data_IF_473183349561
#
_entry.id   IF_473183349561
#
_cell.length_a   1.000
_cell.length_b   1.000
_cell.length_c   1.000
_cell.angle_alpha   90.00
_cell.angle_beta   90.00
_cell.angle_gamma   90.00
#
_symmetry.space_group_name_H-M   'P 1'
#
loop_
_entity.id
_entity.type
_entity.pdbx_description
1 polymer ?
#
# COMPACT_ATOMS: atom_id res chain seq x y z
N UNK A 1 -3.23 18.18 38.43
CA UNK A 1 -2.73 18.56 36.80
C UNK A 1 -3.14 18.25 35.48
N UNK A 2 -3.80 18.89 34.11
CA UNK A 2 -4.43 18.32 33.14
C UNK A 2 -3.70 17.47 32.53
N UNK A 3 -3.94 16.91 31.66
CA UNK A 3 -2.95 15.62 30.82
C UNK A 3 -3.40 16.81 29.17
N UNK A 4 -2.26 16.58 28.69
CA UNK A 4 -2.28 17.04 27.20
C UNK A 4 -2.65 16.40 26.34
N UNK A 5 -3.77 16.53 25.63
CA UNK A 5 -4.41 16.38 24.72
C UNK A 5 -4.29 16.51 23.12
N UNK A 6 -4.10 15.36 22.80
CA UNK A 6 -3.27 15.12 21.07
C UNK A 6 -4.71 14.73 20.04
N UNK A 7 -4.73 14.75 19.07
CA UNK A 7 -5.67 14.28 17.65
C UNK A 7 -3.83 13.19 17.22
N UNK A 8 -3.85 11.94 16.98
CA UNK A 8 -2.96 11.43 16.64
C UNK A 8 -3.54 11.21 15.10
N UNK A 9 -2.76 11.73 13.97
CA UNK A 9 -2.65 11.98 12.12
C UNK A 9 -1.85 10.48 11.94
N UNK A 10 -2.41 9.89 10.99
CA UNK A 10 -1.41 8.73 10.40
C UNK A 10 -0.85 9.37 9.18
N UNK A 11 0.81 9.34 9.22
CA UNK A 11 1.51 9.67 8.12
C UNK A 11 1.90 8.34 7.08
N UNK A 12 0.89 8.34 6.36
CA UNK A 12 1.24 7.34 4.80
C UNK A 12 3.05 7.36 4.33
N UNK A 13 3.40 6.01 4.10
CA UNK A 13 4.44 5.65 3.73
C UNK A 13 4.96 6.73 1.88
N UNK A 14 3.51 7.67 1.87
CA UNK A 14 3.64 7.84 0.48
C UNK A 14 2.73 9.51 0.40
N UNK A 15 3.08 10.33 -0.36
CA UNK A 15 2.47 11.32 -0.43
C UNK A 15 1.17 11.39 -1.28
N UNK A 16 0.33 10.60 -0.82
CA UNK A 16 -1.03 11.01 -1.37
C UNK A 16 -1.70 11.45 -0.75
N UNK A 17 -2.00 12.72 -1.17
CA UNK A 17 -3.12 14.11 -0.89
C UNK A 17 -4.57 13.02 -0.11
N UNK A 18 -4.88 12.07 -0.20
CA UNK A 18 -5.96 11.55 0.01
C UNK A 18 -6.06 11.12 1.22
N UNK A 19 -4.80 10.95 2.35
CA UNK A 19 -4.60 10.54 3.53
C UNK A 19 -4.46 12.03 4.44
N UNK A 20 -4.11 12.98 3.75
CA UNK A 20 -3.64 14.32 4.48
C UNK A 20 -4.88 14.69 5.35
N UNK A 21 -4.87 14.68 6.63
CA UNK A 21 -5.90 14.68 7.97
C UNK A 21 -6.88 13.69 8.31
N UNK A 22 -6.66 12.42 7.67
CA UNK A 22 -7.02 11.26 8.94
C UNK A 22 -6.26 11.22 9.58
N UNK A 23 -7.53 10.43 10.91
CA UNK A 23 -6.71 10.61 12.18
C UNK A 23 -7.26 9.27 12.64
N UNK A 24 -6.58 8.82 13.55
CA UNK A 24 -7.50 7.63 14.45
C UNK A 24 -8.51 8.11 15.40
N UNK A 25 -9.52 7.68 15.35
CA UNK A 25 -10.83 7.64 15.56
C UNK A 25 -11.49 6.26 16.56
N UNK A 26 -11.88 6.52 17.80
CA UNK A 26 -12.60 5.34 18.64
C UNK A 26 -13.76 4.98 18.16
N UNK A 27 -13.95 3.70 18.24
CA UNK A 27 -16.00 3.68 17.75
C UNK A 27 -16.24 2.80 19.48
N UNK A 28 -15.38 3.22 20.07
CA UNK A 28 -16.06 2.29 21.75
C UNK A 28 -14.95 0.88 21.52
N UNK A 29 -15.35 0.39 22.87
CA UNK A 29 -14.33 -0.80 23.75
C UNK A 29 -14.60 -2.52 22.82
N UNK A 30 -13.86 -2.84 22.72
CA UNK A 30 -13.34 -4.21 21.77
C UNK A 30 -13.73 -3.54 20.23
N UNK A 31 -14.11 -2.70 19.93
CA UNK A 31 -13.81 -2.20 18.58
C UNK A 31 -12.65 -1.85 17.63
N UNK A 32 -12.16 -1.99 16.56
CA UNK A 32 -10.98 -1.47 16.08
C UNK A 32 -11.05 -0.03 16.04
N UNK A 33 -9.86 0.17 15.75
CA UNK A 33 -9.42 1.81 15.52
C UNK A 33 -9.63 2.26 15.04
N UNK A 34 -10.29 3.28 14.28
CA UNK A 34 -10.31 3.75 12.80
C UNK A 34 -9.90 4.83 12.30
N UNK A 35 -9.32 4.80 10.93
CA UNK A 35 -8.94 6.13 10.08
C UNK A 35 -10.35 6.99 9.82
N UNK A 36 -10.42 8.66 10.40
CA UNK A 36 -11.36 9.31 9.47
C UNK A 36 -11.01 10.73 9.80
N UNK A 37 -11.82 11.36 8.66
CA UNK A 37 -11.46 12.43 8.92
C UNK A 37 -11.74 13.36 9.97
N UNK A 38 -10.78 14.59 10.53
CA UNK A 38 -11.20 15.75 11.56
C UNK A 38 -12.68 16.28 11.75
N UNK A 39 -13.64 15.63 12.00
CA UNK A 39 -15.31 16.41 12.10
C UNK A 39 -15.45 16.62 13.50
N UNK A 40 -16.14 17.13 13.76
CA UNK A 40 -16.62 17.99 14.52
C UNK A 40 -17.33 17.33 15.22
N UNK A 41 -18.33 16.39 15.61
CA UNK A 41 -18.69 15.13 16.36
C UNK A 41 -18.27 13.98 16.88
N UNK A 42 -16.87 14.00 16.02
CA UNK A 42 -16.29 12.77 16.35
C UNK A 42 -14.73 13.31 17.02
N UNK A 43 -15.01 14.60 17.73
CA UNK A 43 -13.77 15.29 18.26
C UNK A 43 -13.31 14.49 19.96
N UNK A 44 -14.44 14.03 20.22
CA UNK A 44 -13.86 13.04 21.63
C UNK A 44 -13.27 11.95 21.16
N UNK A 45 -13.70 11.40 20.28
CA UNK A 45 -13.59 10.02 19.55
C UNK A 45 -11.48 9.76 18.99
N UNK A 46 -11.91 11.24 18.56
CA UNK A 46 -10.54 11.61 17.95
C UNK A 46 -9.48 12.22 18.93
N UNK A 47 -10.09 12.11 20.11
CA UNK A 47 -8.97 12.94 21.22
C UNK A 47 -7.99 12.00 21.92
N UNK A 48 -6.72 12.30 22.18
CA UNK A 48 -5.71 11.11 23.21
C UNK A 48 -5.24 11.74 24.37
N UNK A 49 -4.98 11.01 25.05
CA UNK A 49 -3.96 11.85 25.73
C UNK A 49 -2.63 10.53 26.06
N UNK A 50 -2.00 11.25 26.31
CA UNK A 50 -0.52 9.88 26.25
C UNK A 50 0.03 10.23 27.48
N UNK A 51 0.11 8.76 28.09
CA UNK A 51 0.62 8.73 29.84
C UNK A 51 1.48 8.00 29.59
N UNK A 52 2.59 8.01 30.33
CA UNK A 52 4.05 7.10 30.86
C UNK A 52 4.11 5.99 30.68
N UNK A 53 4.20 5.33 30.27
CA UNK A 53 4.09 3.87 30.49
C UNK A 53 5.18 3.25 31.78
N UNK A 54 4.56 1.90 32.46
CA UNK A 54 5.56 1.44 33.16
C UNK A 54 6.61 0.80 32.92
N UNK A 55 7.27 1.37 31.41
CA UNK A 55 8.28 0.58 30.83
C UNK A 55 9.48 1.54 30.18
N UNK A 56 10.43 1.28 30.06
CA UNK A 56 11.76 2.28 29.61
C UNK A 56 11.22 3.57 28.88
N UNK A 57 12.46 4.71 29.66
CA UNK A 57 11.97 6.18 29.00
C UNK A 57 12.04 6.18 27.65
N UNK A 58 10.82 6.74 27.27
CA UNK A 58 10.28 7.28 25.81
C UNK A 58 9.10 6.56 25.36
N UNK A 59 8.57 5.54 25.89
CA UNK A 59 7.24 4.87 25.72
C UNK A 59 6.30 5.33 26.14
N UNK A 60 5.25 5.92 25.91
CA UNK A 60 4.14 6.59 26.15
C UNK A 60 2.86 5.50 25.64
N UNK A 61 1.81 5.14 26.53
CA UNK A 61 0.34 4.69 26.29
C UNK A 61 -0.22 5.44 25.81
N UNK A 62 -1.25 5.06 24.34
CA UNK A 62 -2.14 6.07 24.23
C UNK A 62 -3.81 5.71 25.04
N UNK A 63 -4.38 6.65 25.20
CA UNK A 63 -5.26 6.49 25.62
C UNK A 63 -6.41 7.63 25.24
N UNK A 64 -7.45 6.87 25.71
CA UNK A 64 -8.78 7.78 25.11
C UNK A 64 -8.92 8.77 25.81
N UNK A 65 -9.08 10.46 25.80
CA UNK A 65 -9.69 11.24 26.88
C UNK A 65 -11.20 10.77 27.16
N UNK A 66 -11.69 9.88 27.74
CA UNK A 66 -12.79 9.62 28.32
C UNK A 66 -13.22 10.12 29.38
N UNK A 67 -14.28 10.82 29.98
CA UNK A 67 -14.79 10.66 31.18
C UNK A 67 -14.93 9.59 31.99
N UNK A 68 -14.99 8.50 31.67
CA UNK A 68 -15.34 7.46 32.37
C UNK A 68 -13.86 7.20 33.63
N UNK A 69 -14.20 6.31 34.41
CA UNK A 69 -12.62 6.06 35.39
C UNK A 69 -12.12 4.96 34.92
N UNK A 70 -12.32 4.10 33.63
CA UNK A 70 -11.55 3.07 32.54
C UNK A 70 -10.84 3.84 32.02
N UNK A 71 -9.26 3.56 32.07
CA UNK A 71 -8.28 3.62 31.17
C UNK A 71 -8.35 3.16 29.67
N UNK A 72 -8.73 3.39 29.20
CA UNK A 72 -9.10 2.40 27.85
C UNK A 72 -7.77 3.22 26.57
N UNK A 73 -7.10 1.87 26.60
CA UNK A 73 -6.15 2.17 25.70
C UNK A 73 -5.83 1.29 24.02
N UNK A 74 -4.56 1.74 23.39
CA UNK A 74 -5.07 0.84 22.20
C UNK A 74 -4.23 -0.71 22.50
N UNK A 75 -4.68 -1.49 22.81
CA UNK A 75 -3.99 -2.63 22.67
C UNK A 75 -4.54 -3.82 21.26
N UNK A 76 -3.94 -4.75 21.39
CA UNK A 76 -4.12 -5.83 20.73
C UNK A 76 -4.98 -7.12 21.28
N UNK A 77 -6.06 -7.30 20.24
CA UNK A 77 -6.99 -8.84 20.30
C UNK A 77 -6.15 -10.13 20.96
N UNK A 78 -5.75 -10.82 20.08
CA UNK A 78 -5.27 -11.86 19.28
C UNK A 78 -3.90 -11.49 18.57
N UNK A 79 -3.01 -12.47 18.97
CA UNK A 79 -1.67 -11.95 18.43
C UNK A 79 -1.83 -13.19 16.57
N UNK A 80 -2.58 -12.30 15.86
CA UNK A 80 -2.69 -12.86 14.40
C UNK A 80 -2.05 -11.80 13.48
N UNK A 81 -0.92 -12.12 12.65
CA UNK A 81 -0.32 -11.32 11.43
C UNK A 81 -1.21 -10.24 10.82
N UNK A 82 -0.97 -9.14 10.70
CA UNK A 82 -2.34 -8.38 10.70
C UNK A 82 -3.28 -8.47 11.24
N UNK A 83 -3.95 -8.69 12.69
CA UNK A 83 -4.79 -8.06 13.50
C UNK A 83 -5.31 -6.65 13.83
N UNK A 84 -6.61 -6.01 14.12
CA UNK A 84 -6.91 -4.92 14.46
C UNK A 84 -6.08 -4.25 15.74
N UNK A 85 -6.13 -3.14 15.67
CA UNK A 85 -5.55 -2.62 16.86
C UNK A 85 -7.32 -2.18 17.23
N UNK A 86 -7.11 -2.47 19.04
CA UNK A 86 -8.60 -2.57 19.40
C UNK A 86 -8.55 -1.31 20.71
N UNK A 87 -9.80 -0.74 20.93
CA UNK A 87 -9.76 -0.01 21.98
C UNK A 87 -9.97 -1.08 23.52
N UNK A 88 -9.48 -0.73 23.81
CA UNK A 88 -9.41 -2.27 25.08
C UNK A 88 -8.76 -1.92 26.64
N UNK A 89 -9.40 -1.61 27.82
CA UNK A 89 -8.82 -1.75 29.09
C UNK A 89 -7.28 -2.43 29.14
N UNK A 90 -6.52 -2.12 30.03
CA UNK A 90 -5.39 -2.84 29.78
C UNK A 90 -4.86 -4.01 30.13
N UNK A 91 -5.91 -4.78 31.23
CA UNK A 91 -6.18 -6.03 31.58
C UNK A 91 -6.64 -7.13 30.19
N UNK A 92 -7.10 -6.56 29.88
CA UNK A 92 -8.14 -7.46 28.78
C UNK A 92 -7.18 -7.31 27.27
N UNK A 93 -6.17 -6.86 26.97
CA UNK A 93 -5.07 -6.51 25.79
C UNK A 93 -4.08 -8.14 25.72
N UNK A 94 -3.73 -8.28 24.55
CA UNK A 94 -2.70 -9.53 24.53
C UNK A 94 -1.09 -8.47 24.48
N UNK A 95 -1.66 -7.18 24.56
CA UNK A 95 -0.22 -6.74 23.69
C UNK A 95 -0.80 -5.31 24.22
N UNK A 96 0.04 -4.41 24.19
CA UNK A 96 -0.68 -2.64 24.56
C UNK A 96 0.33 -2.01 23.32
N UNK A 97 0.19 -1.10 22.95
CA UNK A 97 0.51 -0.43 21.65
C UNK A 97 1.37 1.06 22.52
N UNK A 98 2.21 1.23 22.87
CA UNK A 98 3.27 2.29 23.00
C UNK A 98 3.33 3.28 21.47
N UNK A 99 3.62 4.55 21.36
CA UNK A 99 4.26 5.88 21.69
C UNK A 99 5.66 5.89 21.41
N UNK A 100 6.71 5.74 20.41
CA UNK A 100 8.20 6.02 20.40
C UNK A 100 8.50 6.97 19.33
N UNK A 101 9.61 7.98 20.01
CA UNK A 101 9.60 8.82 19.29
C UNK A 101 10.70 8.59 17.95
N UNK A 102 10.07 8.92 16.96
CA UNK A 102 10.57 8.55 15.34
C UNK A 102 12.05 8.63 15.71
N UNK A 103 13.08 7.46 14.65
CA UNK A 103 14.28 7.64 14.79
C UNK A 103 14.88 8.88 13.74
N UNK A 104 14.01 9.31 13.00
CA UNK A 104 13.97 10.22 12.12
C UNK A 104 13.90 11.94 12.82
N UNK A 105 14.09 11.72 13.64
CA UNK A 105 14.62 13.10 14.89
C UNK A 105 13.18 14.54 13.79
N UNK A 106 12.11 14.05 13.53
CA UNK A 106 11.17 14.66 12.96
C UNK A 106 9.81 15.43 13.93
N UNK A 107 10.35 16.52 14.09
CA UNK A 107 9.15 16.68 16.12
C UNK A 107 7.60 16.49 15.66
N UNK A 108 7.55 16.10 16.33
CA UNK A 108 6.11 15.31 16.80
C UNK A 108 5.74 14.27 15.86
N UNK A 109 6.61 13.47 15.50
CA UNK A 109 7.00 12.10 14.53
C UNK A 109 7.08 11.00 15.39
N UNK A 110 6.13 10.12 15.59
CA UNK A 110 6.41 8.83 16.57
C UNK A 110 5.76 8.03 15.88
N UNK A 111 6.37 6.29 16.36
CA UNK A 111 6.37 4.93 15.64
C UNK A 111 5.62 4.44 16.87
N UNK A 112 4.32 3.79 16.15
CA UNK A 112 3.41 2.75 17.07
C UNK A 112 4.05 1.67 17.23
N UNK A 113 4.46 1.17 18.15
CA UNK A 113 5.12 0.19 18.60
C UNK A 113 4.22 -1.22 19.40
N UNK A 114 4.15 -2.26 19.34
CA UNK A 114 3.26 -3.42 19.83
C UNK A 114 4.21 -3.85 21.11
N UNK A 115 4.31 -3.82 22.48
CA UNK A 115 4.93 -4.24 23.47
C UNK A 115 4.81 -5.56 23.71
N UNK A 116 5.48 -6.60 22.96
CA UNK A 116 5.08 -8.12 23.04
C UNK A 116 7.15 -8.76 22.56
N UNK A 117 7.46 -9.87 23.24
CA UNK A 117 8.70 -10.25 23.71
C UNK A 117 8.68 -11.03 21.70
N UNK A 118 8.88 -10.66 20.59
CA UNK A 118 9.14 -11.27 19.30
C UNK A 118 10.51 -11.27 19.24
N UNK A 119 10.83 -12.58 19.07
CA UNK A 119 12.30 -13.27 18.67
C UNK A 119 13.01 -12.66 17.57
N UNK A 120 13.46 -11.33 17.09
CA UNK A 120 13.86 -11.51 15.69
C UNK A 120 13.27 -10.35 15.00
N UNK A 121 12.28 -9.84 15.60
CA UNK A 121 11.23 -9.16 14.90
C UNK A 121 10.52 -8.13 15.74
N UNK A 122 10.14 -7.20 15.34
CA UNK A 122 9.41 -6.24 16.03
C UNK A 122 7.94 -6.07 15.46
N UNK A 123 6.61 -5.59 15.85
CA UNK A 123 5.71 -5.27 15.52
C UNK A 123 4.93 -3.52 15.43
N UNK A 124 4.76 -3.21 14.57
CA UNK A 124 4.26 -2.02 14.60
C UNK A 124 2.79 -1.80 14.06
N UNK A 125 2.30 -0.62 14.43
CA UNK A 125 1.05 -0.34 13.86
C UNK A 125 1.27 0.05 12.21
N UNK A 126 0.52 -0.31 11.60
CA UNK A 126 0.03 0.21 10.04
C UNK A 126 -0.97 0.48 9.85
N UNK A 127 -1.39 0.65 8.68
CA UNK A 127 -2.89 0.58 7.89
C UNK A 127 -3.09 -0.28 6.79
N UNK A 128 -3.94 -1.00 7.37
CA UNK A 128 -4.20 -2.16 6.14
C UNK A 128 -5.41 -1.48 5.12
N UNK A 129 -4.62 -0.92 4.29
CA UNK A 129 -6.54 -0.60 3.57
C UNK A 129 -6.97 -1.58 2.52
N UNK A 130 -7.96 -1.97 3.49
CA UNK A 130 -8.66 -3.35 2.92
C UNK A 130 -8.87 -3.01 1.12
N UNK A 131 -8.53 -1.46 0.04
CA UNK A 131 -8.49 -1.23 -0.75
C UNK A 131 -7.29 -1.88 -1.56
N UNK A 132 -6.19 -2.09 -0.75
CA UNK A 132 -5.28 -2.42 -1.21
C UNK A 132 -4.62 -4.07 -1.16
N UNK A 133 -5.70 -4.73 -0.60
CA UNK A 133 -5.52 -6.32 -0.56
C UNK A 133 -6.09 -6.11 -2.29
N UNK A 134 -5.81 -6.34 -3.28
CA UNK A 134 -6.46 -6.97 -4.70
C UNK A 134 -5.91 -8.27 -4.44
N UNK A 135 -6.99 -9.36 -3.90
CA UNK A 135 -6.39 -10.76 -3.43
C UNK A 135 -6.99 -11.36 -5.09
N UNK A 136 -7.67 -10.24 -5.95
CA UNK A 136 -7.80 -10.77 -7.18
C UNK A 136 -7.98 -9.33 -8.21
N UNK A 137 -6.55 -8.74 -8.87
CA UNK A 137 -6.83 -7.66 -9.35
C UNK A 137 -7.60 -8.11 -10.71
N UNK A 138 -8.49 -9.09 -11.08
CA UNK A 138 -9.40 -9.21 -11.79
C UNK A 138 -10.83 -9.07 -11.36
N UNK A 139 -11.06 -8.14 -11.42
CA UNK A 139 -12.24 -7.09 -10.54
C UNK A 139 -13.18 -6.49 -11.46
N UNK A 140 -13.61 -6.53 -12.81
CA UNK A 140 -13.50 -5.47 -14.18
C UNK A 140 -14.00 -4.27 -13.22
N UNK A 141 -12.70 -3.99 -12.44
CA UNK A 141 -12.57 -1.86 -12.59
C UNK A 141 -11.42 -1.74 -13.21
N UNK A 142 -10.76 -0.54 -13.24
CA UNK A 142 -9.99 -0.01 -13.94
C UNK A 142 -8.91 0.64 -13.26
N UNK A 143 -7.58 0.12 -13.70
CA UNK A 143 -6.40 0.25 -12.53
C UNK A 143 -5.68 1.57 -13.47
N UNK A 144 -5.12 2.31 -12.17
CA UNK A 144 -3.79 2.74 -12.47
C UNK A 144 -2.70 2.20 -12.20
N UNK A 145 -1.58 2.01 -12.64
CA UNK A 145 -0.21 1.19 -12.56
C UNK A 145 0.74 1.83 -12.57
N UNK A 146 0.88 2.47 -11.54
CA UNK A 146 1.88 3.15 -10.69
C UNK A 146 3.03 2.55 -10.20
N UNK A 147 4.04 3.60 -10.73
CA UNK A 147 5.98 2.61 -10.63
C UNK A 147 6.39 3.06 -9.40
N UNK A 148 6.40 1.95 -8.25
CA UNK A 148 6.56 2.14 -6.85
C UNK A 148 8.01 3.18 -6.70
N UNK A 149 8.94 2.89 -7.48
CA UNK A 149 10.70 3.15 -7.48
C UNK A 149 10.98 4.93 -7.65
N UNK A 150 9.47 5.78 -8.72
CA UNK A 150 9.58 6.86 -8.41
C UNK A 150 8.97 7.26 -7.31
N UNK A 151 9.92 7.79 -6.61
CA UNK A 151 9.31 7.98 -4.93
C UNK A 151 9.01 9.62 -4.98
N UNK A 152 9.27 10.31 -6.14
CA UNK A 152 8.90 11.61 -6.16
C UNK A 152 7.75 11.81 -7.46
N UNK A 153 8.24 11.57 -8.55
CA UNK A 153 6.38 11.31 -9.77
C UNK A 153 5.61 10.05 -9.01
N UNK A 154 4.26 10.42 -9.11
CA UNK A 154 3.43 9.59 -9.05
C UNK A 154 3.45 9.15 -10.57
N UNK A 155 4.73 8.58 -11.19
CA UNK A 155 3.98 7.97 -12.79
C UNK A 155 3.73 6.87 -13.01
N UNK A 156 2.82 7.12 -13.91
CA UNK A 156 1.87 5.88 -13.87
C UNK A 156 2.23 4.98 -15.67
N UNK A 157 2.13 3.88 -15.93
CA UNK A 157 2.14 3.56 -16.81
C UNK A 157 0.58 4.04 -17.94
N UNK A 158 1.08 5.07 -18.91
CA UNK A 158 0.25 5.86 -20.39
C UNK A 158 0.61 5.04 -21.21
N UNK A 159 -0.51 4.87 -21.85
CA UNK A 159 -0.90 4.19 -23.54
C UNK A 159 -0.08 5.46 -24.40
N UNK A 160 0.28 4.85 -25.09
CA UNK A 160 1.03 5.89 -26.67
C UNK A 160 0.29 5.74 -27.76
N UNK A 161 -0.43 4.69 -27.69
CA UNK A 161 -1.21 4.09 -29.30
C UNK A 161 -0.81 2.83 -29.58
N UNK A 162 -2.07 2.45 -30.73
CA UNK A 162 -1.27 0.96 -30.97
C UNK A 162 0.18 0.66 -31.45
N UNK A 163 0.39 -1.03 -31.27
CA UNK A 163 2.05 -0.79 -31.69
C UNK A 163 3.28 0.43 -31.05
N UNK A 164 2.83 1.12 -30.40
CA UNK A 164 4.11 2.09 -29.53
C UNK A 164 4.29 1.32 -28.67
N UNK A 165 5.40 1.95 -27.31
CA UNK A 165 5.73 1.76 -26.04
C UNK A 165 5.02 2.17 -24.99
N UNK A 166 4.35 1.47 -24.22
CA UNK A 166 3.94 1.99 -23.35
C UNK A 166 5.12 2.70 -22.17
N UNK A 167 4.53 4.58 -22.02
CA UNK A 167 5.21 5.31 -21.17
C UNK A 167 5.02 5.34 -20.21
N UNK A 168 6.23 6.52 -19.10
CA UNK A 168 5.45 6.77 -17.40
C UNK A 168 5.44 8.10 -18.38
N UNK A 169 4.55 8.54 -17.59
CA UNK A 169 3.82 9.51 -17.29
C UNK A 169 3.62 10.31 -15.91
N UNK A 170 3.39 11.47 -15.52
CA UNK A 170 3.06 11.54 -14.32
C UNK A 170 1.63 10.86 -14.50
N UNK A 171 1.12 11.25 -12.91
CA UNK A 171 -0.45 11.34 -12.84
C UNK A 171 -1.10 12.77 -12.44
N UNK A 172 -1.48 12.90 -14.00
CA UNK A 172 -1.97 14.43 -14.22
C UNK A 172 -3.36 14.53 -14.72
N UNK A 173 -4.74 14.83 -14.28
CA UNK A 173 -6.23 14.92 -14.67
C UNK A 173 -6.18 14.61 -16.58
N UNK A 174 -5.44 15.37 -17.20
CA UNK A 174 -5.28 14.92 -18.82
C UNK A 174 -5.00 14.10 -19.30
N UNK A 175 -4.21 13.11 -18.11
CA UNK A 175 -3.91 12.13 -18.75
C UNK A 175 -4.93 10.53 -17.77
N UNK A 176 -5.17 10.66 -17.05
CA UNK A 176 -5.86 9.91 -16.09
C UNK A 176 -6.72 8.93 -17.34
N UNK A 177 -7.55 8.90 -18.24
CA UNK A 177 -8.34 8.09 -19.41
C UNK A 177 -6.80 7.70 -20.23
N UNK A 178 -6.05 7.98 -20.28
CA UNK A 178 -4.91 7.22 -20.89
C UNK A 178 -3.96 6.16 -20.31
N UNK A 179 -4.68 6.75 -18.58
CA UNK A 179 -3.63 5.74 -17.31
C UNK A 179 -4.69 4.60 -16.81
N UNK A 180 -5.84 4.16 -17.77
CA UNK A 180 -6.87 3.13 -17.35
C UNK A 180 -6.43 2.57 -17.60
N UNK A 181 -5.98 0.91 -17.01
CA UNK A 181 -5.96 -0.29 -17.41
C UNK A 181 -7.52 -1.47 -17.03
N UNK A 182 -7.10 -2.52 -17.80
CA UNK A 182 -7.88 -3.28 -17.19
C UNK A 182 -7.44 -4.65 -16.51
N UNK A 183 -7.40 -5.23 -15.34
CA UNK A 183 -6.78 -6.30 -15.50
C UNK A 183 -7.49 -7.71 -15.15
N UNK A 184 -7.21 -8.85 -16.60
CA UNK A 184 -7.89 -9.77 -16.21
C UNK A 184 -7.11 -10.99 -16.45
N UNK A 185 -7.83 -11.83 -15.11
CA UNK A 185 -7.36 -12.68 -15.27
C UNK A 185 -8.09 -13.79 -16.12
N UNK A 186 -6.57 -15.17 -16.19
CA UNK A 186 -6.92 -16.21 -17.13
C UNK A 186 -7.46 -17.23 -16.34
N UNK A 187 -7.84 -18.14 -17.26
CA UNK A 187 -8.80 -19.49 -16.43
C UNK A 187 -7.74 -20.29 -16.00
N UNK A 188 -6.34 -20.50 -16.00
CA UNK A 188 -5.32 -20.67 -15.90
C UNK A 188 -3.98 -20.22 -15.59
N UNK A 189 -4.24 -21.19 -14.10
CA UNK A 189 -2.72 -20.62 -13.40
C UNK A 189 -2.58 -19.48 -12.79
N UNK A 190 -3.21 -18.31 -11.89
CA UNK A 190 -3.04 -16.84 -11.45
C UNK A 190 -2.14 -15.87 -12.43
N UNK A 191 -2.41 -16.60 -13.74
CA UNK A 191 -2.23 -14.74 -14.99
C UNK A 191 -2.80 -14.41 -15.20
N UNK A 192 -2.45 -12.96 -15.58
CA UNK A 192 -3.33 -12.15 -15.47
C UNK A 192 -2.64 -11.13 -17.14
N UNK A 193 -3.87 -10.32 -17.67
CA UNK A 193 -3.59 -9.89 -18.84
C UNK A 193 -3.52 -8.25 -18.22
N UNK A 194 -3.21 -7.41 -18.55
CA UNK A 194 -2.93 -5.77 -18.51
C UNK A 194 -3.29 -5.58 -20.11
N UNK A 195 -5.07 -5.26 -19.72
CA UNK A 195 -5.47 -5.11 -21.04
C UNK A 195 -6.00 -3.14 -21.16
N UNK A 196 -5.81 -2.69 -22.67
CA UNK A 196 -6.31 -1.20 -23.06
C UNK A 196 -7.92 -1.33 -22.64
N UNK A 197 -8.48 -0.59 -21.97
CA UNK A 197 -10.24 -0.39 -22.21
C UNK A 197 -10.83 -0.41 -23.74
N UNK A 198 -9.81 0.51 -24.01
CA UNK A 198 -10.01 0.83 -25.45
C UNK A 198 -10.16 -0.05 -26.67
N UNK A 199 -11.30 0.10 -27.44
CA UNK A 199 -10.47 -1.18 -28.51
C UNK A 199 -10.63 -0.37 -30.18
N UNK A 200 -9.37 -1.03 -30.80
CA UNK A 200 -8.75 -0.72 -31.60
C UNK A 200 -8.87 -1.39 -32.57
N UNK A 201 -9.73 -1.12 -33.95
CA UNK A 201 -10.00 -1.22 -34.80
C UNK A 201 -10.72 -3.03 -34.67
N UNK A 202 -11.95 -2.83 -33.48
CA UNK A 202 -12.16 -4.19 -33.37
C UNK A 202 -11.26 -4.93 -32.24
N UNK A 203 -10.63 -5.05 -32.26
CA UNK A 203 -8.99 -5.71 -31.29
C UNK A 203 -9.06 -5.27 -29.68
N UNK A 204 -9.15 -5.81 -29.12
CA UNK A 204 -8.22 -5.82 -27.93
C UNK A 204 -6.73 -5.30 -27.66
N UNK A 205 -6.39 -4.37 -27.10
CA UNK A 205 -4.62 -4.02 -26.86
C UNK A 205 -4.55 -4.31 -25.73
N UNK A 206 -3.33 -4.54 -25.65
CA UNK A 206 -2.47 -4.17 -23.97
C UNK A 206 -1.07 -4.55 -23.85
N UNK A 207 -0.63 -4.84 -22.42
CA UNK A 207 1.06 -4.96 -22.51
C UNK A 207 1.96 -6.00 -22.85
N UNK A 208 2.39 -5.79 -24.52
CA UNK A 208 2.69 -6.76 -24.99
C UNK A 208 4.54 -7.00 -25.22
N UNK A 209 5.16 -7.86 -24.73
CA UNK A 209 6.38 -8.16 -24.74
C UNK A 209 6.70 -9.48 -25.22
N UNK A 210 7.82 -9.63 -26.26
CA UNK A 210 8.43 -11.17 -26.49
C UNK A 210 8.81 -11.76 -25.37
N UNK A 211 8.60 -12.96 -25.89
CA UNK A 211 8.21 -13.82 -24.82
C UNK A 211 9.95 -14.68 -24.59
N UNK A 212 11.03 -14.10 -25.54
CA UNK A 212 12.41 -14.28 -25.45
C UNK A 212 12.85 -12.59 -25.25
N UNK A 213 12.54 -11.76 -24.38
CA UNK A 213 12.97 -10.56 -24.58
C UNK A 213 14.53 -10.46 -24.85
N UNK A 214 15.26 -9.49 -25.16
CA UNK A 214 16.55 -9.20 -24.38
C UNK A 214 16.76 -8.82 -23.55
N UNK A 215 17.77 -8.74 -22.56
CA UNK A 215 18.17 -8.24 -21.71
C UNK A 215 17.56 -6.99 -20.95
N UNK A 216 17.06 -6.40 -22.09
CA UNK A 216 15.55 -4.83 -21.70
C UNK A 216 14.94 -5.06 -23.15
N UNK A 217 13.47 -5.37 -23.11
CA UNK A 217 13.03 -5.20 -24.23
C UNK A 217 11.57 -3.94 -23.84
N UNK A 218 11.59 -3.35 -24.84
CA UNK A 218 10.16 -2.20 -24.66
C UNK A 218 8.78 -3.06 -24.58
N UNK A 219 8.13 -2.87 -23.45
CA UNK A 219 7.00 -3.59 -23.63
C UNK A 219 5.94 -2.21 -24.27
N UNK A 220 5.19 -3.11 -25.53
CA UNK A 220 4.32 -2.27 -26.38
C UNK A 220 3.07 -2.24 -26.16
N UNK A 221 1.86 -1.34 -26.10
CA UNK A 221 0.54 -1.49 -26.69
C UNK A 221 0.38 -2.85 -27.67
N UNK A 222 -0.04 -3.53 -27.88
CA UNK A 222 -0.07 -4.99 -28.13
C UNK A 222 -1.21 -5.47 -28.85
N UNK A 223 -1.73 -5.77 -29.92
CA UNK A 223 -3.18 -6.83 -30.15
C UNK A 223 -2.86 -8.48 -29.40
N UNK A 224 -1.65 -8.42 -29.24
CA UNK A 224 -1.26 -9.67 -28.95
C UNK A 224 -1.15 -9.83 -27.18
N UNK A 225 -1.89 -9.15 -26.08
CA UNK A 225 -1.55 -9.08 -24.65
C UNK A 225 -0.53 -10.41 -23.93
N UNK A 226 0.54 -9.98 -23.61
CA UNK A 226 0.96 -11.14 -22.93
C UNK A 226 0.44 -10.95 -21.62
N UNK A 227 1.29 -12.21 -20.83
CA UNK A 227 0.58 -12.78 -19.45
C UNK A 227 1.18 -12.45 -18.21
N UNK A 228 1.11 -12.23 -17.43
CA UNK A 228 1.70 -11.45 -16.47
C UNK A 228 1.40 -12.37 -15.29
N UNK A 229 2.22 -12.56 -14.36
CA UNK A 229 1.99 -13.38 -12.71
C UNK A 229 2.04 -11.95 -11.80
N UNK A 230 1.36 -11.95 -10.76
CA UNK A 230 0.79 -10.66 -9.96
C UNK A 230 1.25 -11.08 -8.60
N UNK A 231 2.39 -10.69 -7.82
CA UNK A 231 3.19 -11.21 -6.51
C UNK A 231 2.31 -10.65 -5.36
N UNK A 232 1.36 -10.93 -4.85
CA UNK A 232 0.92 -10.41 -3.41
C UNK A 232 2.04 -9.52 -2.63
N UNK A 233 2.01 -8.43 -2.34
CA UNK A 233 2.65 -7.05 -1.95
C UNK A 233 3.96 -7.19 -1.96
N UNK A 234 4.19 -7.08 -3.72
CA UNK A 234 5.69 -7.59 -4.22
C UNK A 234 5.75 -6.84 -5.38
N UNK A 235 5.02 -7.48 -6.86
CA UNK A 235 5.49 -7.00 -7.86
C UNK A 235 4.40 -7.81 -9.45
N UNK A 236 4.67 -7.29 -10.58
CA UNK A 236 4.21 -7.57 -11.68
C UNK A 236 5.38 -8.33 -12.35
N UNK A 237 5.65 -9.58 -13.11
CA UNK A 237 6.06 -10.38 -13.59
C UNK A 237 5.56 -10.73 -14.79
N UNK A 238 6.76 -11.43 -16.17
CA UNK A 238 6.18 -11.68 -17.29
C UNK A 238 5.99 -13.13 -16.81
N UNK A 239 4.97 -13.77 -16.94
CA UNK A 239 4.42 -15.50 -16.84
C UNK A 239 5.45 -16.29 -17.75
N UNK A 240 5.86 -17.26 -17.61
CA UNK A 240 6.37 -18.38 -18.06
C UNK A 240 8.00 -18.91 -18.11
N UNK A 241 8.20 -19.76 -18.39
CA UNK A 241 9.50 -20.13 -17.77
C UNK A 241 10.66 -19.38 -18.11
N UNK A 242 11.23 -19.56 -16.80
CA UNK A 242 12.80 -18.11 -17.05
C UNK A 242 13.61 -18.38 -16.88
N UNK A 243 14.59 -18.79 -17.63
CA UNK A 243 15.89 -19.86 -17.58
C UNK A 243 17.32 -19.09 -17.15
N UNK A 244 17.29 -18.92 -15.86
CA UNK A 244 18.56 -18.06 -15.16
C UNK A 244 18.46 -16.65 -14.48
N UNK A 245 17.05 -16.71 -14.17
CA UNK A 245 16.64 -15.31 -13.63
C UNK A 245 14.92 -14.89 -13.55
N UNK A 246 14.41 -13.79 -12.74
CA UNK A 246 13.29 -13.40 -12.86
C UNK A 246 12.68 -11.93 -14.18
N UNK A 247 11.98 -12.16 -15.30
CA UNK A 247 11.47 -11.20 -15.96
C UNK A 247 10.46 -10.15 -15.15
N UNK A 248 10.75 -9.11 -14.98
CA UNK A 248 9.97 -8.53 -14.20
C UNK A 248 9.63 -6.95 -15.15
N UNK A 249 8.58 -6.22 -15.02
CA UNK A 249 7.96 -5.30 -15.46
C UNK A 249 8.92 -4.26 -14.34
N UNK A 250 10.05 -3.44 -15.30
CA UNK A 250 10.57 -2.20 -15.24
C UNK A 250 10.60 -0.68 -15.92
N UNK A 251 11.37 -0.15 -15.51
CA UNK A 251 11.14 1.04 -16.10
C UNK A 251 13.30 1.69 -16.80
N UNK A 252 12.80 1.94 -17.66
CA UNK A 252 14.43 2.65 -18.38
C UNK A 252 13.78 3.91 -19.24
N UNK A 253 14.45 5.22 -19.13
CA UNK A 253 14.23 6.28 -19.73
C UNK A 253 12.76 6.60 -20.03
N UNK A 254 12.29 6.47 -19.53
CA UNK A 254 10.70 6.87 -19.33
C UNK A 254 9.45 5.72 -19.84
N UNK A 255 10.55 4.77 -20.35
CA UNK A 255 9.75 3.14 -21.15
C UNK A 255 9.48 2.48 -20.57
N UNK A 256 8.44 1.61 -20.31
CA UNK A 256 8.32 0.32 -19.57
C UNK A 256 8.84 -0.77 -19.91
N UNK A 257 9.47 -1.73 -19.87
CA UNK A 257 10.40 -2.38 -20.45
C UNK A 257 10.43 -4.41 -19.84
N UNK A 258 10.11 -5.12 -20.11
CA UNK A 258 10.97 -6.28 -19.41
C UNK A 258 12.37 -6.26 -19.60
N UNK A 259 12.73 -6.31 -18.03
CA UNK A 259 14.30 -6.38 -17.73
C UNK A 259 14.35 -8.15 -17.12
N UNK A 260 15.79 -8.38 -16.80
CA UNK A 260 16.23 -9.96 -16.44
C UNK A 260 16.84 -9.57 -15.38
N UNK A 261 16.73 -10.25 -14.16
CA UNK A 261 17.41 -9.81 -12.90
C UNK A 261 17.85 -11.61 -12.84
N UNK A 262 18.87 -11.72 -11.98
CA UNK A 262 19.48 -12.78 -12.20
C UNK A 262 18.94 -13.36 -11.16
N UNK A 263 18.92 -14.82 -10.55
CA UNK A 263 18.52 -15.70 -9.42
C UNK A 263 19.94 -15.37 -8.50
N UNK A 264 19.04 -14.82 -6.70
CA UNK A 264 20.03 -14.46 -5.97
C UNK A 264 19.70 -12.85 -5.46
N UNK A 265 18.94 -12.17 -6.51
CA UNK A 265 18.67 -10.74 -6.07
C UNK A 265 17.98 -10.55 -4.94
N UNK A 266 18.30 -9.29 -4.32
CA UNK A 266 17.36 -9.14 -2.98
C UNK A 266 15.94 -8.96 -3.38
N UNK A 267 14.91 -9.52 -2.69
CA UNK A 267 13.34 -9.24 -2.96
C UNK A 267 13.09 -7.93 -3.33
N UNK A 268 14.14 -6.61 -2.63
CA UNK A 268 13.86 -5.56 -2.19
C UNK A 268 14.11 -4.65 -3.39
N UNK A 269 15.24 -4.99 -4.26
CA UNK A 269 15.52 -4.65 -5.05
C UNK A 269 15.19 -4.34 -6.58
N UNK A 270 13.92 -5.52 -6.59
CA UNK A 270 13.04 -5.65 -7.90
C UNK A 270 12.00 -4.85 -7.64
N UNK A 271 11.62 -4.39 -9.22
CA UNK A 271 10.99 -3.03 -9.41
C UNK A 271 9.12 -3.66 -9.18
N UNK A 272 8.41 -2.68 -8.48
CA UNK A 272 7.28 -2.84 -7.62
C UNK A 272 6.65 -1.67 -8.48
N UNK A 273 5.38 -2.23 -8.77
CA UNK A 273 3.92 -1.62 -9.05
C UNK A 273 2.94 -1.53 -8.45
N UNK A 274 2.44 -0.57 -7.85
CA UNK A 274 1.10 -0.32 -7.41
C UNK A 274 -0.17 -0.49 -8.31
N UNK A 275 -1.05 -1.25 -8.10
CA UNK A 275 -2.27 -1.04 -8.57
C UNK A 275 -3.76 -0.07 -8.16
N UNK A 276 -3.70 0.73 -8.31
CA UNK A 276 -4.75 1.99 -7.45
C UNK A 276 -5.90 1.78 -8.67
N UNK A 277 -7.14 1.70 -8.07
CA UNK A 277 -8.20 1.44 -8.57
C UNK A 277 -8.65 2.70 -8.65
N UNK A 278 -9.33 3.12 -10.17
CA UNK A 278 -10.04 4.16 -10.97
C UNK A 278 -11.77 3.60 -9.59
N UNK A 279 -12.01 5.10 -9.01
CA UNK A 279 -13.41 5.07 -9.30
C UNK A 279 -13.76 6.52 -9.55
N UNK A 280 -14.99 5.90 -10.77
CA UNK A 280 -15.58 7.44 -11.19
C UNK A 280 -16.99 7.72 -10.19
#
# INVERSE_FOLDING_TARGET
>A
MSLARYNLRFLGTSDSEDTRGIYATSDGIGNQIKLQPLAPDLQEQQTWNFLPGNIAEDKYRVVLDSDERKELSWGYGEFQGNGPILLSGSDESTGIFFLRKSEHQEQNVYTLTLDVDLVGAAAYAGVKDERMSTRNPSDYYTYILRYAKDLIGQSCATRSGPDRPIELHPRVPELVDIQGWTVKRRDEEQHYQILDPTTYVGKHYGFSASRDPGLQESVMLGSKPSDFIFIPEKEIALSGPTTGGHKCLDVVNNKVVIRLFQEGHLWDELPRWYLDRIVY
#
